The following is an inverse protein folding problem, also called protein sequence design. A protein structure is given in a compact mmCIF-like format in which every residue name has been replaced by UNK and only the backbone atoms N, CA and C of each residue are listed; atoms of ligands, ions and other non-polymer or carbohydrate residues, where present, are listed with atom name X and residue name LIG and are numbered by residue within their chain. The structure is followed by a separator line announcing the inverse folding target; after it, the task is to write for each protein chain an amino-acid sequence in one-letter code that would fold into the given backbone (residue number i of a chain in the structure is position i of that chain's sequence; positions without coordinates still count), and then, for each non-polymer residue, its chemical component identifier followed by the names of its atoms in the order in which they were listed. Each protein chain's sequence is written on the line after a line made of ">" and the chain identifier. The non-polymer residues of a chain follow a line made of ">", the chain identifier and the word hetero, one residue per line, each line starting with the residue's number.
data_IF_802360966974
#
_entry.id   IF_802360966974
#
_cell.length_a   1.000
_cell.length_b   1.000
_cell.length_c   1.000
_cell.angle_alpha   90.00
_cell.angle_beta   90.00
_cell.angle_gamma   90.00
#
_symmetry.space_group_name_H-M   'P 1'
#
loop_
_entity.id
_entity.type
_entity.pdbx_description
1 polymer ?
#
# COMPACT_ATOMS: atom_id res chain seq x y z
N UNK A 1 21.66 -6.28 15.21
CA UNK A 1 20.21 -6.43 13.92
C UNK A 1 20.21 -8.05 13.68
N UNK A 2 20.29 -8.72 14.55
CA UNK A 2 20.17 -10.25 14.41
C UNK A 2 18.99 -10.66 13.98
N UNK A 3 17.99 -10.32 13.79
CA UNK A 3 16.59 -11.13 13.18
C UNK A 3 15.76 -9.53 12.57
N UNK A 4 16.58 -8.42 12.02
CA UNK A 4 16.24 -7.73 11.28
C UNK A 4 15.72 -8.21 10.11
N UNK A 5 15.76 -9.22 9.57
CA UNK A 5 14.82 -9.29 8.39
C UNK A 5 14.95 -8.60 6.94
N UNK A 6 15.78 -7.86 6.60
CA UNK A 6 16.16 -7.30 5.88
C UNK A 6 15.75 -7.95 4.20
N UNK A 7 14.75 -6.44 3.74
CA UNK A 7 14.14 -7.27 2.22
C UNK A 7 12.67 -7.28 2.81
N UNK A 8 12.76 -7.48 3.49
CA UNK A 8 10.59 -8.01 3.65
C UNK A 8 10.18 -7.47 3.20
N UNK A 9 10.77 -6.09 3.09
CA UNK A 9 9.64 -5.37 2.05
C UNK A 9 10.72 -4.41 0.93
N UNK A 10 10.55 -3.91 0.04
CA UNK A 10 11.37 -3.45 -1.19
C UNK A 10 10.84 -1.89 -1.60
N UNK A 11 11.66 -1.15 -2.23
CA UNK A 11 10.85 0.25 -3.03
C UNK A 11 12.40 1.02 -3.56
N UNK A 12 12.27 1.28 -4.63
CA UNK A 12 13.04 2.00 -5.45
C UNK A 12 13.08 3.31 -5.40
N UNK A 13 13.88 4.01 -4.76
CA UNK A 13 14.17 5.85 -4.77
C UNK A 13 15.21 5.91 -5.42
N UNK A 14 15.22 7.04 -6.07
CA UNK A 14 16.20 8.27 -6.56
C UNK A 14 17.32 8.23 -6.14
N UNK A 15 17.50 8.21 -4.65
CA UNK A 15 18.81 7.56 -3.75
C UNK A 15 19.35 6.40 -3.84
N UNK A 16 18.50 5.17 -3.92
CA UNK A 16 18.86 4.16 -3.90
C UNK A 16 17.72 2.94 -3.59
N UNK A 17 17.67 1.73 -3.76
CA UNK A 17 16.90 1.34 -2.78
C UNK A 17 16.84 0.98 -1.61
N UNK A 18 15.49 1.14 -1.43
CA UNK A 18 15.01 0.94 0.17
C UNK A 18 14.53 -0.43 0.40
N UNK A 19 15.29 -1.05 1.81
CA UNK A 19 14.75 -2.30 1.85
C UNK A 19 14.21 -1.84 3.19
N UNK A 20 12.69 -2.40 3.60
CA UNK A 20 12.85 -3.15 5.03
C UNK A 20 12.94 -4.20 5.84
N UNK A 21 12.84 -3.79 7.23
CA UNK A 21 13.78 -4.58 8.12
C UNK A 21 12.82 -4.74 9.68
N UNK A 22 11.60 -5.62 9.55
CA UNK A 22 10.96 -5.56 10.27
C UNK A 22 11.06 -6.05 11.54
N UNK A 23 12.00 -6.64 12.13
CA UNK A 23 12.66 -7.60 13.00
C UNK A 23 13.82 -6.96 13.62
N UNK A 24 13.84 -5.72 13.58
CA UNK A 24 14.94 -5.01 13.87
C UNK A 24 14.58 -4.14 15.52
N UNK A 25 15.69 -4.06 15.92
CA UNK A 25 15.08 -3.43 17.64
C UNK A 25 14.23 -4.24 18.18
N UNK A 26 13.89 -5.48 18.68
CA UNK A 26 12.91 -5.95 19.16
C UNK A 26 11.76 -5.76 18.57
N UNK A 27 11.57 -5.86 16.92
CA UNK A 27 10.43 -5.84 16.73
C UNK A 27 9.62 -4.63 15.99
N UNK A 28 10.72 -3.64 16.23
CA UNK A 28 10.16 -2.35 16.14
C UNK A 28 10.25 -1.88 14.81
N UNK A 29 10.90 -2.12 14.04
CA UNK A 29 11.67 -2.73 12.37
C UNK A 29 11.78 -1.04 11.75
N UNK A 30 11.87 -0.93 10.94
CA UNK A 30 12.65 0.24 10.22
C UNK A 30 12.67 0.08 8.32
N UNK A 31 13.70 0.43 7.92
CA UNK A 31 14.22 0.35 6.68
C UNK A 31 15.70 1.00 6.70
N UNK A 32 15.92 0.35 5.26
CA UNK A 32 17.82 0.67 5.23
C UNK A 32 17.63 1.46 3.94
N UNK A 33 17.81 2.44 3.47
CA UNK A 33 18.66 3.27 2.52
C UNK A 33 20.01 2.80 2.07
N UNK A 34 20.31 2.17 0.77
CA UNK A 34 21.37 2.01 0.24
C UNK A 34 21.89 2.81 -0.99
N UNK A 35 22.40 3.83 -0.81
CA UNK A 35 23.04 4.81 -1.81
C UNK A 35 24.25 4.45 -2.55
N UNK A 36 24.32 4.53 -3.83
CA UNK A 36 25.55 4.01 -4.42
C UNK A 36 26.53 4.72 -4.31
N UNK A 37 27.31 4.04 -3.90
CA UNK A 37 29.14 3.83 -2.80
C UNK A 37 28.96 4.75 -2.23
N UNK A 38 28.47 4.85 -1.06
CA UNK A 38 28.30 5.51 0.33
C UNK A 38 27.35 3.90 1.31
N UNK A 39 27.60 4.19 2.45
CA UNK A 39 26.99 3.38 3.97
C UNK A 39 25.59 3.49 3.80
N UNK A 40 24.89 2.51 3.72
CA UNK A 40 23.64 1.92 4.35
C UNK A 40 23.09 3.41 5.19
N UNK A 41 21.85 3.73 5.33
CA UNK A 41 21.34 4.57 6.33
C UNK A 41 20.14 3.89 6.81
N UNK A 42 19.93 3.84 8.22
CA UNK A 42 19.00 3.02 8.86
C UNK A 42 18.18 4.30 9.01
N UNK A 43 16.90 3.93 8.87
CA UNK A 43 15.18 4.93 9.31
C UNK A 43 14.37 4.27 9.92
N UNK A 44 14.29 4.51 11.26
CA UNK A 44 13.29 4.37 12.06
C UNK A 44 12.61 5.44 12.80
N UNK A 45 11.84 4.39 13.83
CA UNK A 45 10.88 5.55 14.98
C UNK A 45 11.90 5.00 16.51
N UNK A 46 12.65 3.45 15.81
CA UNK A 46 12.57 2.84 17.57
C UNK A 46 13.55 2.80 18.11
N UNK A 47 14.75 3.46 18.05
CA UNK A 47 15.49 3.63 19.34
C UNK A 47 15.02 4.85 20.55
N UNK A 48 14.38 5.47 19.89
CA UNK A 48 13.92 7.02 20.85
C UNK A 48 12.53 6.82 21.69
N UNK A 49 11.58 5.61 20.57
CA UNK A 49 9.82 5.77 21.27
C UNK A 49 9.98 3.91 21.65
N UNK A 50 9.67 4.04 22.87
CA UNK A 50 9.35 2.55 23.37
C UNK A 50 8.00 2.04 22.65
N UNK A 51 6.86 2.76 22.52
CA UNK A 51 5.73 2.08 22.34
C UNK A 51 5.97 1.17 20.52
N UNK A 52 7.06 1.61 20.01
CA UNK A 52 7.27 1.03 18.54
C UNK A 52 7.66 -0.70 18.72
N UNK A 53 7.83 -1.46 19.67
CA UNK A 53 8.64 -2.17 19.92
C UNK A 53 7.15 -3.36 19.29
N UNK A 54 7.63 -4.47 18.84
CA UNK A 54 6.66 -5.44 18.19
C UNK A 54 6.03 -4.76 17.19
N UNK A 55 6.07 -3.85 16.39
CA UNK A 55 5.31 -3.11 15.91
C UNK A 55 5.63 -3.37 13.74
N UNK A 56 6.19 -3.88 14.28
CA UNK A 56 6.34 -4.26 12.35
C UNK A 56 6.96 -2.91 11.31
N UNK A 57 7.36 -1.59 11.78
CA UNK A 57 7.86 -0.80 11.03
C UNK A 57 8.92 -1.50 9.84
N UNK A 58 8.18 -1.36 8.50
CA UNK A 58 9.12 -1.50 7.39
C UNK A 58 8.04 -2.79 6.77
N UNK A 59 6.80 -3.23 7.09
CA UNK A 59 6.30 -4.51 6.85
C UNK A 59 5.57 -4.51 4.93
N UNK A 60 5.30 -2.75 5.04
CA UNK A 60 5.42 -2.42 4.15
C UNK A 60 6.08 -1.18 3.73
N UNK A 61 6.54 -0.63 2.63
CA UNK A 61 7.21 0.48 2.26
C UNK A 61 6.81 0.85 0.64
N UNK A 62 6.74 2.47 0.87
CA UNK A 62 6.88 3.49 -0.47
C UNK A 62 7.18 4.52 -0.72
N UNK A 63 7.59 5.05 -1.87
CA UNK A 63 8.33 6.15 -1.99
C UNK A 63 6.72 7.31 -2.96
N UNK A 64 6.85 8.53 -2.34
CA UNK A 64 5.89 9.46 -2.21
C UNK A 64 7.14 10.93 -2.82
N UNK A 65 6.70 11.62 -3.43
CA UNK A 65 6.84 12.79 -4.39
C UNK A 65 6.19 14.04 -3.58
N UNK A 66 6.58 15.08 -2.59
CA UNK A 66 5.44 15.88 -2.30
C UNK A 66 6.64 17.33 -2.41
N UNK A 67 5.69 18.06 -3.10
CA UNK A 67 6.38 19.21 -3.92
C UNK A 67 7.62 19.17 -3.93
N UNK A 68 7.94 18.23 -4.82
CA UNK A 68 9.54 17.57 -5.14
C UNK A 68 10.22 17.56 -4.17
N UNK A 69 9.84 17.32 -2.75
CA UNK A 69 10.57 16.49 -1.81
C UNK A 69 10.53 14.71 -1.37
N UNK A 70 11.44 13.80 -1.59
CA UNK A 70 11.04 12.61 -1.83
C UNK A 70 11.26 12.41 -0.46
N UNK A 71 9.77 11.38 0.05
CA UNK A 71 9.61 11.15 0.91
C UNK A 71 9.57 9.62 1.03
N UNK A 72 9.80 9.11 2.17
CA UNK A 72 9.36 7.47 2.57
C UNK A 72 8.19 7.54 3.28
N UNK A 73 7.28 6.15 3.01
CA UNK A 73 6.24 5.79 3.60
C UNK A 73 6.31 4.35 4.52
N UNK A 74 6.57 4.16 5.63
CA UNK A 74 6.65 3.00 6.10
C UNK A 74 5.71 2.26 6.54
N UNK A 75 4.81 1.33 6.79
CA UNK A 75 3.69 0.59 7.20
C UNK A 75 4.55 0.02 8.84
N UNK A 76 3.42 -0.17 9.27
CA UNK A 76 3.50 -0.65 11.19
C UNK A 76 2.27 -1.32 11.90
N UNK A 77 2.11 -2.66 10.53
CA UNK A 77 0.39 -3.33 10.93
C UNK A 77 0.37 -3.77 12.40
N UNK A 78 1.40 -3.74 13.15
CA UNK A 78 1.07 -4.70 14.34
C UNK A 78 1.07 -3.41 15.53
N UNK A 79 1.69 -1.80 15.45
CA UNK A 79 1.72 -0.97 15.81
C UNK A 79 0.73 -0.59 17.21
N UNK A 80 0.58 -0.81 18.43
CA UNK A 80 -0.44 -1.05 19.26
C UNK A 80 -2.02 -2.39 19.20
N UNK A 81 -1.34 -3.14 18.33
CA UNK A 81 -2.33 -3.96 17.63
C UNK A 81 -3.21 -3.51 16.59
N UNK A 82 -3.30 -2.03 16.27
CA UNK A 82 -4.51 -1.73 15.49
C UNK A 82 -3.52 -1.50 13.93
N UNK A 83 -2.15 -0.69 14.24
CA UNK A 83 -1.45 -0.72 13.12
C UNK A 83 -1.43 1.08 12.89
N UNK A 84 0.10 1.13 12.28
CA UNK A 84 -0.01 2.75 11.77
C UNK A 84 1.04 2.52 10.19
N UNK A 85 1.26 4.08 10.17
CA UNK A 85 1.83 4.17 8.57
C UNK A 85 2.58 5.72 9.39
N UNK A 86 4.22 5.65 8.93
CA UNK A 86 4.56 7.08 9.11
C UNK A 86 4.88 7.55 7.96
N UNK A 87 5.03 8.63 7.43
CA UNK A 87 5.89 9.49 6.73
C UNK A 87 7.23 9.70 7.30
N UNK A 88 8.09 9.54 6.19
CA UNK A 88 9.49 9.95 6.58
C UNK A 88 10.31 10.80 5.40
N UNK A 89 11.02 12.41 6.29
CA UNK A 89 11.55 13.10 4.99
C UNK A 89 12.94 13.60 5.17
N UNK A 90 13.80 13.75 4.47
CA UNK A 90 15.39 13.48 4.97
C UNK A 90 15.75 15.11 5.08
N UNK A 91 15.81 15.35 5.99
CA UNK A 91 16.63 16.69 6.50
C UNK A 91 17.80 17.08 6.67
N UNK A 92 18.60 18.14 6.59
CA UNK A 92 20.07 17.45 6.46
C UNK A 92 20.62 16.21 7.38
N UNK A 93 20.47 15.48 5.92
CA UNK A 93 21.22 14.02 5.77
C UNK A 93 20.63 13.01 6.65
N UNK A 94 19.42 13.66 7.75
CA UNK A 94 19.14 12.58 8.65
C UNK A 94 17.81 12.02 8.39
N UNK A 95 16.81 11.02 8.08
CA UNK A 95 15.81 10.87 7.94
C UNK A 95 14.65 10.86 9.07
N UNK A 96 14.06 11.89 9.38
CA UNK A 96 12.67 12.35 10.25
C UNK A 96 11.67 12.06 10.53
N UNK A 97 10.88 11.07 10.98
CA UNK A 97 8.99 11.56 10.85
C UNK A 97 8.46 12.82 10.95
N UNK A 98 7.95 12.92 9.82
CA UNK A 98 6.87 14.05 9.18
C UNK A 98 5.65 13.91 9.86
N UNK A 99 4.87 12.80 9.59
CA UNK A 99 3.72 12.68 9.73
C UNK A 99 3.13 11.15 10.05
N UNK A 100 2.11 10.82 10.64
CA UNK A 100 1.13 10.01 10.72
C UNK A 100 -0.21 9.33 10.99
N UNK A 101 -0.40 8.13 10.65
CA UNK A 101 -1.84 8.16 10.54
C UNK A 101 -2.20 7.02 11.54
N UNK A 102 -2.73 6.30 11.86
CA UNK A 102 -3.50 5.04 12.80
C UNK A 102 -4.27 4.45 12.55
N UNK A 103 -4.33 3.20 12.34
CA UNK A 103 -5.89 2.73 12.28
C UNK A 103 -6.43 2.66 13.53
N UNK A 104 -7.94 1.96 12.88
CA UNK A 104 -8.75 2.22 14.37
C UNK A 104 -9.10 1.07 14.64
N UNK A 105 -9.11 -0.22 14.59
CA UNK A 105 -10.09 -1.54 15.02
C UNK A 105 -8.55 -1.85 15.37
N UNK A 106 -8.58 -2.92 16.39
CA UNK A 106 -7.33 -3.84 16.43
C UNK A 106 -7.87 -4.81 16.26
N UNK A 107 -6.55 -5.69 15.73
CA UNK A 107 -6.53 -7.03 14.71
C UNK A 107 -6.31 -6.39 12.72
N UNK A 108 -7.19 -5.31 12.84
CA UNK A 108 -6.89 -5.22 11.41
C UNK A 108 -5.81 -4.86 10.17
N UNK A 109 -4.98 -5.24 10.69
CA UNK A 109 -3.35 -4.47 10.33
C UNK A 109 -3.25 -3.82 9.25
N UNK A 110 -3.75 -2.44 9.87
CA UNK A 110 -3.73 -1.26 9.19
C UNK A 110 -2.31 -0.59 8.79
N UNK A 111 -1.68 -0.51 7.27
CA UNK A 111 -0.59 -0.61 6.98
C UNK A 111 0.43 -1.66 6.41
N UNK A 112 -0.79 -2.68 6.20
CA UNK A 112 -0.30 -4.10 5.24
C UNK A 112 0.19 -4.12 4.04
N UNK A 113 -0.53 -3.13 3.96
CA UNK A 113 -0.20 -2.67 1.83
C UNK A 113 -0.13 -1.40 2.38
N UNK A 114 0.44 -0.76 1.15
CA UNK A 114 0.83 0.78 0.95
C UNK A 114 0.77 0.94 -0.88
N UNK A 115 0.19 2.12 -0.89
CA UNK A 115 0.25 3.00 -2.81
C UNK A 115 -0.01 3.81 -2.82
N UNK A 116 0.91 4.71 -3.34
CA UNK A 116 0.99 5.95 -3.69
C UNK A 116 0.63 6.37 -4.61
N UNK A 117 -0.34 7.37 -5.37
CA UNK A 117 -1.19 7.84 -6.18
C UNK A 117 -0.98 9.15 -6.13
N UNK A 118 -0.49 9.53 -7.98
CA UNK A 118 -0.84 10.99 -8.18
C UNK A 118 -1.73 10.61 -9.18
N UNK A 119 -2.96 11.48 -9.07
CA UNK A 119 -3.95 11.24 -9.40
C UNK A 119 -4.20 12.09 -10.48
N UNK A 120 -3.92 13.08 -10.46
CA UNK A 120 -3.64 14.64 -11.61
C UNK A 120 -2.57 14.47 -12.43
N UNK A 121 -1.89 13.55 -12.42
CA UNK A 121 -0.62 13.51 -12.84
C UNK A 121 0.37 14.65 -13.06
N UNK A 122 0.60 15.57 -11.78
CA UNK A 122 1.58 16.93 -11.82
C UNK A 122 2.51 16.30 -11.60
N UNK A 123 3.27 14.78 -11.56
CA UNK A 123 4.66 14.09 -10.71
C UNK A 123 4.50 14.43 -9.13
N UNK A 124 3.51 14.63 -8.60
CA UNK A 124 3.72 14.73 -7.30
C UNK A 124 2.71 13.71 -6.80
N UNK A 125 2.86 13.12 -5.53
CA UNK A 125 1.95 11.80 -5.14
C UNK A 125 0.45 12.91 -3.92
N UNK A 126 -0.28 12.82 -4.01
CA UNK A 126 -2.05 13.14 -4.19
C UNK A 126 -1.89 12.43 -2.71
N UNK A 127 -1.95 11.59 -2.84
CA UNK A 127 -2.83 10.52 -1.75
C UNK A 127 -1.98 9.26 -1.34
N UNK A 128 -2.44 8.52 -0.25
CA UNK A 128 -1.65 6.98 0.28
C UNK A 128 -2.94 6.57 0.27
N UNK A 129 -2.99 5.10 -0.02
CA UNK A 129 -3.86 4.27 -0.36
C UNK A 129 -3.01 3.47 1.02
N UNK A 130 -4.13 2.56 2.26
CA UNK A 130 -3.48 1.96 3.07
C UNK A 130 -4.25 1.06 3.46
N UNK A 131 -3.73 -0.21 3.16
CA UNK A 131 -4.41 -1.84 3.42
C UNK A 131 -4.43 -1.89 5.04
N UNK A 132 -5.80 -2.50 5.28
CA UNK A 132 -6.16 -3.22 6.44
C UNK A 132 -7.26 -4.51 5.74
N UNK A 133 -6.15 -5.49 5.35
CA UNK A 133 -6.57 -6.38 4.67
C UNK A 133 -7.52 -7.33 5.74
N UNK A 134 -7.30 -7.61 7.36
CA UNK A 134 -7.36 -7.74 8.44
C UNK A 134 -8.73 -7.20 8.94
N UNK A 135 -9.13 -5.88 8.84
CA UNK A 135 -10.31 -5.40 8.72
C UNK A 135 -12.05 -6.17 9.05
N UNK A 136 -12.43 -6.19 10.27
CA UNK A 136 -13.68 -6.99 10.37
C UNK A 136 -14.75 -6.08 9.99
N UNK A 137 -15.43 -6.19 9.43
CA UNK A 137 -17.24 -6.54 10.18
C UNK A 137 -18.02 -7.81 9.56
N UNK A 138 -19.13 -7.94 10.48
CA UNK A 138 -20.08 -9.36 9.55
C UNK A 138 -20.03 -9.61 8.49
N UNK A 139 -20.68 -8.30 7.40
CA UNK A 139 -20.74 -8.84 6.04
C UNK A 139 -19.62 -8.37 5.08
N UNK A 140 -18.63 -7.79 5.82
CA UNK A 140 -17.56 -7.31 4.63
C UNK A 140 -15.96 -7.27 5.10
N UNK A 141 -15.04 -8.05 4.86
CA UNK A 141 -13.73 -8.01 5.16
C UNK A 141 -12.52 -7.56 4.69
N UNK A 142 -11.93 -6.63 5.39
CA UNK A 142 -10.60 -5.82 4.55
C UNK A 142 -10.97 -4.48 4.46
N UNK A 143 -10.03 -3.72 4.34
CA UNK A 143 -10.78 -2.16 4.15
C UNK A 143 -9.30 -1.72 3.60
N UNK A 144 -9.32 -0.76 2.31
CA UNK A 144 -8.31 0.58 2.20
C UNK A 144 -9.23 1.80 2.56
N UNK A 145 -8.06 2.67 3.39
CA UNK A 145 -8.11 4.20 3.30
C UNK A 145 -7.00 4.97 2.71
N UNK A 146 -8.27 6.37 2.05
CA UNK A 146 -7.56 6.90 1.25
C UNK A 146 -7.06 8.15 2.14
N UNK A 147 -5.60 8.34 2.24
CA UNK A 147 -5.04 9.31 3.19
C UNK A 147 -4.65 10.39 2.17
N UNK A 148 -5.52 11.29 1.99
CA UNK A 148 -4.07 12.43 0.89
C UNK A 148 -3.47 13.16 1.87
N UNK A 149 -2.45 13.68 1.28
CA UNK A 149 -0.67 13.91 1.66
C UNK A 149 -1.57 15.21 2.85
N UNK A 150 -1.32 15.52 4.09
CA UNK A 150 -1.29 16.73 4.68
C UNK A 150 -0.90 17.69 4.04
N UNK A 151 -1.52 19.30 3.64
CA UNK A 151 -1.03 20.36 3.54
C UNK A 151 -0.40 20.83 4.59
N UNK A 152 1.32 21.06 4.26
CA UNK A 152 1.74 22.09 5.37
C UNK A 152 1.57 21.40 6.45
N UNK A 153 1.24 22.02 7.71
CA UNK A 153 1.41 21.34 9.28
C UNK A 153 0.15 20.35 9.74
N UNK A 154 -0.86 20.47 8.84
CA UNK A 154 -1.67 19.84 9.12
C UNK A 154 -1.98 18.47 9.61
N UNK A 155 -2.71 18.05 10.56
CA UNK A 155 -2.49 16.28 11.01
C UNK A 155 -3.00 15.59 9.57
N UNK A 156 -2.10 14.34 9.39
CA UNK A 156 -2.53 13.81 8.20
C UNK A 156 -3.72 13.05 8.89
N UNK A 157 -4.64 12.71 7.87
CA UNK A 157 -6.31 11.92 8.08
C UNK A 157 -6.53 11.45 7.45
N UNK A 158 -7.21 9.79 6.95
CA UNK A 158 -8.05 9.56 6.04
C UNK A 158 -9.28 9.78 5.99
N UNK A 159 -9.80 10.28 4.49
CA UNK A 159 -10.80 11.30 4.27
C UNK A 159 -11.91 9.60 3.68
N UNK A 160 -11.30 8.90 2.81
CA UNK A 160 -12.33 8.42 2.36
C UNK A 160 -12.19 6.80 2.73
N UNK A 161 -13.26 5.87 2.68
CA UNK A 161 -12.99 4.40 3.06
C UNK A 161 -13.36 3.87 1.83
N UNK A 162 -12.30 2.71 0.90
CA UNK A 162 -12.91 1.79 -0.03
C UNK A 162 -12.85 0.41 0.66
N UNK A 163 -14.11 0.11 0.32
CA UNK A 163 -14.57 -1.42 0.54
C UNK A 163 -15.01 -2.83 -0.51
N UNK A 164 -14.81 -3.57 -0.37
CA UNK A 164 -15.49 -4.47 -1.66
C UNK A 164 -16.90 -4.76 -1.60
N UNK A 165 -17.70 -5.83 -2.34
CA UNK A 165 -18.41 -6.54 -1.75
C UNK A 165 -18.94 -7.13 -0.48
N UNK A 166 -20.11 -6.84 -0.41
CA UNK A 166 -20.92 -7.80 0.96
C UNK A 166 -20.38 -8.97 1.05
N UNK A 167 -21.36 -10.02 1.62
CA UNK A 167 -21.02 -11.40 1.77
C UNK A 167 -19.87 -12.17 2.32
N UNK A 168 -18.64 -11.19 2.39
CA UNK A 168 -17.14 -11.99 2.48
C UNK A 168 -16.51 -11.24 3.87
N UNK A 169 -17.07 -11.63 5.10
CA UNK A 169 -16.33 -10.86 5.65
C UNK A 169 -15.08 -11.56 6.21
N UNK A 170 -14.21 -12.40 5.54
CA UNK A 170 -12.61 -12.80 5.58
C UNK A 170 -12.05 -12.16 4.10
N UNK A 171 -12.47 -11.40 3.30
CA UNK A 171 -12.47 -11.08 1.39
C UNK A 171 -11.23 -10.37 1.81
N UNK A 172 -10.15 -10.10 2.79
CA UNK A 172 -9.41 -9.17 2.71
C UNK A 172 -9.03 -8.95 1.54
N UNK A 173 -9.63 -7.59 1.43
CA UNK A 173 -10.09 -6.52 0.58
C UNK A 173 -8.82 -5.39 1.13
N UNK A 174 -8.15 -4.88 -0.28
CA UNK A 174 -6.68 -4.39 0.68
C UNK A 174 -5.69 -5.28 0.98
N UNK A 175 -5.62 -6.54 0.84
CA UNK A 175 -4.10 -7.20 0.40
C UNK A 175 -3.09 -6.89 -0.36
N UNK A 176 -3.26 -6.41 -1.69
CA UNK A 176 -2.75 -5.88 -2.19
C UNK A 176 -3.44 -4.28 -3.06
N UNK A 177 -2.34 -3.75 -3.46
CA UNK A 177 -3.00 -2.48 -3.90
C UNK A 177 -1.63 -2.14 -5.41
N UNK A 178 -2.16 -1.93 -6.61
CA UNK A 178 -1.55 -1.34 -7.67
C UNK A 178 -2.15 0.15 -8.21
N UNK A 179 -1.18 0.90 -9.01
CA UNK A 179 -1.93 2.16 -9.61
C UNK A 179 -1.91 1.22 -10.95
N UNK A 180 -3.20 1.62 -11.80
CA UNK A 180 -3.34 1.18 -12.92
C UNK A 180 -2.65 2.02 -13.99
N UNK A 181 -2.86 3.50 -14.08
CA UNK A 181 -2.94 4.50 -14.77
C UNK A 181 -4.56 4.52 -15.32
N UNK A 182 -4.62 5.46 -16.37
CA UNK A 182 -5.78 5.93 -16.65
C UNK A 182 -6.30 4.95 -17.88
N UNK A 183 -7.53 4.21 -17.44
CA UNK A 183 -7.70 3.36 -18.17
C UNK A 183 -9.35 3.56 -18.87
N UNK A 184 -9.70 4.84 -18.60
CA UNK A 184 -11.28 5.18 -19.00
C UNK A 184 -11.14 6.52 -19.84
N UNK A 185 -9.75 7.16 -20.02
CA UNK A 185 -9.35 8.17 -20.68
C UNK A 185 -9.86 9.95 -20.24
N UNK A 186 -10.27 9.83 -18.82
CA UNK A 186 -10.53 10.91 -17.92
C UNK A 186 -9.12 11.81 -17.50
N UNK A 187 -7.95 11.52 -17.75
CA UNK A 187 -6.70 11.76 -17.44
C UNK A 187 -6.44 11.87 -15.88
N UNK A 188 -7.39 11.00 -14.88
CA UNK A 188 -7.14 10.87 -14.11
C UNK A 188 -7.04 9.24 -13.52
N UNK A 189 -5.67 9.15 -12.34
CA UNK A 189 -5.16 7.76 -12.24
C UNK A 189 -5.99 6.78 -11.78
N UNK A 190 -6.20 6.16 -11.58
CA UNK A 190 -7.41 4.42 -11.57
C UNK A 190 -6.34 4.03 -10.95
N UNK A 191 -6.74 3.13 -10.21
CA UNK A 191 -6.66 1.80 -9.03
C UNK A 191 -6.90 0.76 -9.08
N UNK A 192 -6.23 -0.73 -8.97
CA UNK A 192 -6.52 -1.72 -8.52
C UNK A 192 -6.02 -2.20 -7.25
N UNK A 193 -7.44 -2.66 -6.44
CA UNK A 193 -7.69 -3.37 -5.37
C UNK A 193 -8.04 -4.87 -5.09
N UNK A 194 -6.80 -5.50 -4.85
CA UNK A 194 -7.17 -7.07 -4.15
C UNK A 194 -8.07 -7.66 -3.28
N UNK A 195 -8.58 -8.66 -3.30
CA UNK A 195 -9.23 -9.27 -2.26
C UNK A 195 -9.16 -10.97 -2.22
N UNK A 196 -8.01 -11.43 -2.14
CA UNK A 196 -8.16 -12.85 -2.22
C UNK A 196 -8.83 -14.07 -1.44
N UNK A 197 -9.62 -13.02 -0.30
CA UNK A 197 -9.78 -13.91 0.62
C UNK A 197 -11.67 -13.94 0.13
N UNK A 198 -12.12 -13.45 -1.17
CA UNK A 198 -13.33 -13.49 -1.46
C UNK A 198 -13.82 -14.81 -1.61
N UNK A 199 -15.17 -15.02 -1.32
CA UNK A 199 -16.01 -16.50 -2.79
C UNK A 199 -15.32 -17.71 -1.83
N UNK A 200 -14.59 -17.90 -0.58
CA UNK A 200 -14.63 -19.14 -0.04
C UNK A 200 -12.67 -18.68 -0.33
N UNK A 201 -12.04 -17.92 -0.40
CA UNK A 201 -10.62 -17.97 -1.74
C UNK A 201 -10.20 -18.43 -2.46
N UNK A 202 -11.36 -17.84 -3.12
CA UNK A 202 -11.07 -17.88 -4.89
C UNK A 202 -10.44 -16.93 -5.13
N UNK A 203 -10.98 -15.59 -4.74
CA UNK A 203 -10.47 -14.03 -4.59
C UNK A 203 -11.24 -13.20 -6.00
N UNK A 204 -11.02 -11.98 -5.71
CA UNK A 204 -11.29 -10.98 -6.53
C UNK A 204 -10.23 -9.78 -6.41
N UNK A 205 -10.50 -9.38 -7.69
CA UNK A 205 -10.13 -7.70 -7.88
C UNK A 205 -11.33 -6.39 -8.22
N UNK A 206 -10.68 -5.34 -7.69
CA UNK A 206 -11.63 -4.77 -7.76
C UNK A 206 -10.77 -3.26 -8.73
N UNK A 207 -11.76 -2.54 -9.40
CA UNK A 207 -10.77 -1.28 -10.44
C UNK A 207 -11.75 -0.14 -9.65
N UNK A 208 -11.24 0.77 -9.35
CA UNK A 208 -11.51 1.92 -8.83
C UNK A 208 -11.16 3.40 -9.52
N UNK A 209 -11.73 4.28 -10.08
CA UNK A 209 -11.51 5.73 -10.45
C UNK A 209 -10.65 6.70 -9.52
N UNK A 210 -9.94 7.40 -10.34
CA UNK A 210 -10.05 8.57 -9.98
C UNK A 210 -10.83 9.54 -9.57
N UNK A 211 -10.84 10.76 -9.05
CA UNK A 211 -11.70 11.86 -8.92
C UNK A 211 -11.19 12.87 -9.07
N UNK A 212 -11.95 14.38 -9.82
CA UNK A 212 -11.54 15.41 -9.79
C UNK A 212 -10.57 15.91 -8.73
N UNK A 213 -10.55 15.83 -7.43
CA UNK A 213 -9.77 15.76 -6.66
C UNK A 213 -9.14 15.05 -5.75
N UNK A 214 -7.79 15.02 -5.18
CA UNK A 214 -7.00 14.09 -3.92
C UNK A 214 -7.68 13.07 -3.99
N UNK A 215 -8.21 12.17 -4.71
CA UNK A 215 -8.93 11.00 -3.76
C UNK A 215 -9.71 10.11 -4.56
N UNK A 216 -9.99 9.18 -4.46
CA UNK A 216 -10.83 7.85 -4.76
C UNK A 216 -12.23 7.65 -4.75
N UNK A 217 -12.78 7.08 -6.21
CA UNK A 217 -14.25 6.79 -6.36
C UNK A 217 -14.47 6.30 -5.05
N UNK A 218 -15.54 6.16 -4.19
CA UNK A 218 -15.91 5.45 -2.99
C UNK A 218 -16.73 3.89 -3.98
N UNK A 219 -17.09 4.26 -5.33
CA UNK A 219 -17.61 3.04 -5.57
C UNK A 219 -17.10 2.41 -6.68
N UNK A 220 -16.11 1.20 -6.93
CA UNK A 220 -15.61 0.32 -8.00
C UNK A 220 -16.52 0.69 -9.39
N UNK A 221 -15.87 0.94 -10.30
CA UNK A 221 -16.02 0.80 -11.74
C UNK A 221 -16.32 -0.66 -12.33
N UNK A 222 -15.52 -1.92 -11.83
CA UNK A 222 -15.25 -3.07 -12.43
C UNK A 222 -15.13 -4.32 -10.83
N UNK A 223 -15.70 -5.25 -11.21
CA UNK A 223 -15.02 -6.47 -9.80
C UNK A 223 -14.96 -7.50 -10.95
N UNK A 224 -13.49 -8.28 -11.00
CA UNK A 224 -13.31 -9.31 -11.56
C UNK A 224 -13.33 -10.76 -10.65
N UNK A 225 -14.07 -11.48 -9.90
CA UNK A 225 -13.54 -12.36 -9.58
C UNK A 225 -13.24 -13.83 -10.11
N UNK A 226 -12.31 -14.33 -9.11
CA UNK A 226 -11.59 -15.09 -9.92
C UNK A 226 -11.95 -16.60 -10.49
N UNK A 227 -13.14 -16.79 -10.03
CA UNK A 227 -14.24 -17.95 -10.42
C UNK A 227 -15.04 -17.78 -11.93
N UNK A 228 -15.08 -16.33 -12.27
CA UNK A 228 -15.12 -15.86 -13.60
C UNK A 228 -14.37 -16.62 -14.62
N UNK A 229 -13.01 -16.19 -14.17
CA UNK A 229 -11.53 -16.84 -15.48
C UNK A 229 -11.79 -18.09 -14.97
N UNK A 230 -11.82 -18.64 -14.05
CA UNK A 230 -11.16 -20.05 -14.00
C UNK A 230 -11.97 -20.98 -12.59
N UNK A 231 -13.01 -21.65 -12.86
CA UNK A 231 -13.06 -22.31 -11.47
C UNK A 231 -11.96 -22.93 -10.26
N UNK A 232 -10.86 -23.24 -11.00
CA UNK A 232 -9.66 -23.73 -10.15
C UNK A 232 -9.07 -22.53 -9.28
N UNK A 233 -9.35 -21.00 -9.43
CA UNK A 233 -8.26 -20.07 -9.38
C UNK A 233 -8.74 -19.98 -7.82
N UNK A 234 -7.43 -19.64 -6.73
CA UNK A 234 -7.88 -19.41 -5.29
C UNK A 234 -6.70 -18.14 -5.03
N UNK A 235 -6.83 -17.48 -4.18
CA UNK A 235 -6.24 -16.27 -3.78
C UNK A 235 -5.74 -15.58 -5.19
N UNK A 236 -6.93 -15.47 -6.08
CA UNK A 236 -6.87 -13.74 -7.62
C UNK A 236 -6.61 -13.06 -6.68
N UNK A 237 -5.86 -11.76 -6.93
CA UNK A 237 -6.02 -10.94 -6.58
C UNK A 237 -5.17 -11.01 -4.99
N UNK A 238 -3.63 -11.94 -4.33
CA UNK A 238 -3.03 -12.08 -3.76
C UNK A 238 -1.97 -10.85 -3.91
N UNK A 239 -1.25 -10.59 -5.23
CA UNK A 239 -0.85 -9.67 -5.79
C UNK A 239 -1.09 -8.88 -6.86
N UNK A 240 -0.29 -7.59 -7.30
CA UNK A 240 -1.12 -6.79 -8.38
C UNK A 240 0.28 -5.94 -8.42
N UNK A 241 0.00 -5.94 -9.68
CA UNK A 241 1.16 -4.96 -10.44
C UNK A 241 0.88 -4.34 -11.84
N UNK A 242 0.39 -3.20 -11.92
CA UNK A 242 -0.59 -2.54 -12.99
C UNK A 242 0.97 -1.21 -13.52
N UNK A 243 0.41 -0.57 -14.42
CA UNK A 243 0.55 0.78 -15.00
C UNK A 243 1.61 0.65 -16.42
N UNK A 244 1.80 -0.72 -16.81
CA UNK A 244 2.67 -0.70 -17.96
C UNK A 244 1.99 -1.27 -19.06
N UNK A 245 2.45 -1.26 -20.31
CA UNK A 245 1.93 -1.97 -21.76
C UNK A 245 3.06 -2.68 -21.97
N UNK A 246 2.58 -4.08 -21.42
CA UNK A 246 3.71 -5.41 -21.47
C UNK A 246 3.05 -6.33 -22.94
N UNK A 247 1.87 -6.21 -23.51
CA UNK A 247 0.99 -6.48 -24.73
C UNK A 247 0.82 -5.86 -25.82
N UNK A 248 1.85 -4.38 -25.94
CA UNK A 248 2.05 -3.60 -27.51
C UNK A 248 1.20 -2.90 -28.24
N UNK A 249 0.03 -2.70 -27.04
CA UNK A 249 -0.84 -2.34 -28.14
C UNK A 249 -1.75 -0.67 -27.31
N UNK A 250 -1.17 -0.04 -26.52
CA UNK A 250 -0.69 1.52 -25.89
C UNK A 250 -1.70 1.92 -24.71
N UNK A 251 -2.26 0.31 -24.18
CA UNK A 251 -2.77 0.32 -22.95
C UNK A 251 -2.65 0.16 -22.23
N UNK A 252 -2.67 0.04 -20.88
CA UNK A 252 -1.80 -0.17 -19.77
C UNK A 252 -2.59 -1.55 -19.48
N UNK A 253 -1.44 -2.74 -18.87
CA UNK A 253 -1.95 -4.17 -18.44
C UNK A 253 -1.65 -3.92 -17.12
N UNK A 254 -2.46 -5.69 -15.95
CA UNK A 254 -2.70 -5.82 -15.22
C UNK A 254 -2.06 -7.22 -14.89
N UNK A 255 -1.04 -7.17 -13.94
CA UNK A 255 -0.97 -8.26 -13.71
C UNK A 255 -0.90 -8.73 -12.30
N UNK A 256 -2.38 -9.83 -12.39
CA UNK A 256 -2.53 -10.77 -11.13
C UNK A 256 -2.21 -11.75 -10.85
N UNK A 257 -1.21 -11.92 -9.23
CA UNK A 257 -0.79 -12.83 -8.75
C UNK A 257 -2.46 -13.92 -7.69
N UNK A 258 -2.08 -15.61 -8.18
CA UNK A 258 -2.92 -16.39 -8.13
C UNK A 258 -2.51 -17.09 -6.91
N UNK A 259 -2.74 -18.08 -6.39
CA UNK A 259 -1.96 -19.56 -6.05
C UNK A 259 -1.65 -20.49 -6.92
N UNK A 260 -0.10 -20.79 -7.07
CA UNK A 260 0.57 -21.02 -8.50
C UNK A 260 0.07 -20.82 -9.80
N UNK A 261 -0.51 -19.57 -9.87
CA UNK A 261 -1.00 -18.70 -11.47
C UNK A 261 -0.49 -17.18 -11.90
N UNK A 262 -0.25 -16.64 -12.56
CA UNK A 262 -0.15 -15.70 -12.82
C UNK A 262 -0.78 -15.08 -13.93
N UNK A 263 -1.49 -14.31 -14.05
CA UNK A 263 -2.44 -13.29 -14.62
C UNK A 263 -2.26 -12.22 -15.57
N UNK A 264 -1.90 -11.81 -17.13
CA UNK A 264 -2.24 -10.86 -17.18
C UNK A 264 -3.38 -10.51 -18.51
N UNK A 265 -4.13 -9.31 -17.59
CA UNK A 265 -5.26 -8.88 -17.99
C UNK A 265 -4.81 -7.29 -19.13
N UNK A 266 -6.03 -7.36 -19.75
CA UNK A 266 -5.47 -6.26 -20.95
C UNK A 266 -7.34 -5.83 -21.37
#
# INVERSE_FOLDING_TARGET
>A
MEMSQEGFSAVFTPDGPVLGAVGSFSWSGGALLYPPKMSPTFINMSQENVDMRDSYLGYSAELAFWKGVQSLILGAPRHQHTGKVVIFTQASEQWRPKAEVSGTQIGSYFGASLCTVDVDRDGNTDLVLIGAPHYYKPTQGGQVSVCPLPPGRAKWQCEVILRGEQGHPWGRFGAALTVLGDVNGDKLTDVAIGAPGEQENRGAVYLFHGTSGPSISSSHSQRISGSQLSPSLQYFGQSLSGGQDLTMDGLVDLAVGARRQVLLLR
#
